data_IF_992628893543
#
_entry.id   IF_992628893543
#
_cell.length_a   1.000
_cell.length_b   1.000
_cell.length_c   1.000
_cell.angle_alpha   90.00
_cell.angle_beta   90.00
_cell.angle_gamma   90.00
#
_symmetry.space_group_name_H-M   'P 1'
#
loop_
_entity.id
_entity.type
_entity.pdbx_description
1 polymer ?
#
# COMPACT_ATOMS: atom_id res chain seq x y z
N UNK A 1 -9.86 -1.24 -18.55
CA UNK A 1 -11.38 -2.13 -18.42
C UNK A 1 -11.23 -3.16 -18.82
N UNK A 2 -11.22 -4.15 -18.11
CA UNK A 2 -11.51 -5.81 -18.26
C UNK A 2 -12.90 -6.28 -18.52
N UNK A 3 -13.48 -6.71 -19.06
CA UNK A 3 -14.81 -7.20 -19.85
C UNK A 3 -15.10 -8.13 -18.47
N UNK A 4 -16.62 -8.10 -18.28
CA UNK A 4 -17.19 -8.26 -17.38
C UNK A 4 -17.39 -9.55 -16.65
N UNK A 5 -17.11 -10.46 -17.62
CA UNK A 5 -17.44 -11.87 -18.19
C UNK A 5 -15.94 -12.58 -17.44
N UNK A 6 -14.83 -12.24 -17.13
CA UNK A 6 -13.87 -12.66 -16.75
C UNK A 6 -13.49 -12.32 -15.84
N UNK A 7 -13.46 -13.59 -15.00
CA UNK A 7 -13.52 -13.88 -12.93
C UNK A 7 -12.24 -13.14 -12.84
N UNK A 8 -11.94 -12.59 -11.58
CA UNK A 8 -11.06 -11.90 -11.19
C UNK A 8 -10.54 -12.15 -9.91
N UNK A 9 -8.93 -12.79 -9.57
CA UNK A 9 -8.83 -12.68 -8.41
C UNK A 9 -8.14 -11.57 -7.79
N UNK A 10 -8.60 -11.39 -6.52
CA UNK A 10 -7.94 -10.36 -6.12
C UNK A 10 -7.17 -10.82 -4.67
N UNK A 11 -5.63 -10.11 -4.36
CA UNK A 11 -5.33 -10.71 -2.80
C UNK A 11 -4.56 -9.55 -2.51
N UNK A 12 -5.00 -9.77 -0.35
CA UNK A 12 -3.85 -8.54 0.04
C UNK A 12 -3.23 -9.39 0.62
N UNK A 13 -2.15 -9.08 0.86
CA UNK A 13 -1.04 -9.33 2.02
C UNK A 13 -1.52 -9.16 3.20
N UNK A 14 -1.09 -9.99 4.49
CA UNK A 14 -1.63 -9.84 5.78
C UNK A 14 0.24 -10.19 6.67
N UNK A 15 0.57 -9.43 7.21
CA UNK A 15 1.51 -9.48 8.18
C UNK A 15 1.48 -8.57 9.38
N UNK A 16 2.17 -9.20 10.64
CA UNK A 16 1.93 -8.61 11.76
C UNK A 16 2.29 -7.65 12.10
N UNK A 17 1.93 -6.69 12.54
CA UNK A 17 2.13 -4.90 13.03
C UNK A 17 1.48 -4.06 11.46
N UNK A 18 0.79 -4.58 10.48
CA UNK A 18 0.17 -3.97 9.61
C UNK A 18 -0.66 -3.03 10.59
N UNK A 19 -0.99 -1.71 9.54
CA UNK A 19 -2.01 -0.79 9.45
C UNK A 19 -3.34 -1.53 9.41
N UNK A 20 -4.35 -1.40 9.67
CA UNK A 20 -5.85 -2.48 9.37
C UNK A 20 -6.32 -2.09 9.23
N UNK A 21 -6.71 -0.75 8.75
CA UNK A 21 -7.75 0.28 7.38
C UNK A 21 -6.32 0.01 6.73
N UNK A 22 -5.00 -0.03 6.50
CA UNK A 22 -4.33 -0.48 5.26
C UNK A 22 -4.93 -1.51 4.33
N UNK A 23 -5.57 -2.15 5.68
CA UNK A 23 -6.07 -3.21 4.56
C UNK A 23 -7.79 -3.65 4.63
N UNK A 24 -8.80 -2.94 5.40
CA UNK A 24 -10.24 -3.26 5.78
C UNK A 24 -10.65 -2.18 5.01
N UNK A 25 -10.04 -1.16 4.71
CA UNK A 25 -10.40 -0.11 3.95
C UNK A 25 -10.41 -0.09 2.53
N UNK A 26 -9.26 -1.03 1.74
CA UNK A 26 -9.67 -1.09 0.80
C UNK A 26 -10.54 -2.52 0.09
N UNK A 27 -10.65 -3.60 1.88
CA UNK A 27 -11.40 -4.54 1.44
C UNK A 27 -12.69 -4.32 1.29
N UNK A 28 -13.32 -3.41 1.59
CA UNK A 28 -14.45 -2.98 1.90
C UNK A 28 -15.42 -2.17 0.43
N UNK A 29 -14.27 -1.78 -0.48
CA UNK A 29 -14.02 -1.55 -1.87
C UNK A 29 -14.16 -2.84 -3.23
N UNK A 30 -12.63 -3.42 -2.59
CA UNK A 30 -12.16 -4.64 -3.52
C UNK A 30 -12.95 -5.54 -3.71
N UNK A 31 -14.04 -6.17 -2.02
CA UNK A 31 -14.36 -7.28 -2.45
C UNK A 31 -15.55 -7.17 -3.43
N UNK A 32 -16.39 -6.02 -3.38
CA UNK A 32 -17.13 -6.24 -4.07
C UNK A 32 -16.92 -5.92 -5.36
N UNK A 33 -16.20 -5.81 -6.08
CA UNK A 33 -15.94 -5.61 -7.45
C UNK A 33 -16.57 -6.75 -8.09
N UNK A 34 -17.12 -6.42 -9.39
CA UNK A 34 -18.07 -7.72 -9.94
C UNK A 34 -17.46 -8.62 -10.67
N UNK A 35 -17.66 -9.99 -10.24
CA UNK A 35 -17.47 -10.92 -10.99
C UNK A 35 -16.04 -11.55 -10.52
N UNK A 36 -15.60 -10.78 -9.19
CA UNK A 36 -13.89 -11.61 -8.62
C UNK A 36 -14.19 -12.01 -7.50
N UNK A 37 -13.10 -12.52 -6.74
CA UNK A 37 -12.70 -13.19 -5.27
C UNK A 37 -11.96 -12.61 -5.08
N UNK A 38 -11.94 -12.30 -3.51
CA UNK A 38 -11.11 -11.57 -2.88
C UNK A 38 -11.04 -12.72 -1.58
N UNK A 39 -9.44 -12.48 -1.49
CA UNK A 39 -8.80 -13.72 -0.44
C UNK A 39 -7.95 -12.92 0.07
N UNK A 40 -7.00 -12.84 1.26
CA UNK A 40 -5.96 -12.33 1.95
C UNK A 40 -5.06 -13.66 2.16
N UNK A 41 -3.75 -13.36 2.44
CA UNK A 41 -2.50 -14.21 2.15
C UNK A 41 -1.33 -13.80 3.25
N UNK A 42 -1.54 -14.87 3.76
CA UNK A 42 -0.16 -14.14 5.01
C UNK A 42 1.34 -15.79 4.85
N UNK A 43 1.95 -15.43 5.75
CA UNK A 43 2.91 -16.85 5.85
C UNK A 43 2.66 -17.85 6.31
N UNK A 44 1.88 -17.56 7.16
CA UNK A 44 0.72 -18.77 8.11
C UNK A 44 -0.74 -18.41 7.72
N UNK A 45 -1.71 -19.23 8.02
CA UNK A 45 -3.12 -19.11 8.86
C UNK A 45 -3.14 -18.64 10.36
N UNK A 46 -2.32 -18.58 11.01
CA UNK A 46 -2.61 -17.88 12.42
C UNK A 46 -3.10 -16.69 12.54
N UNK A 47 -3.85 -16.10 13.33
CA UNK A 47 -4.35 -14.59 13.45
C UNK A 47 -3.11 -13.62 13.92
N UNK A 48 -2.91 -12.87 12.89
CA UNK A 48 -1.92 -11.49 12.85
C UNK A 48 -2.60 -9.96 13.78
N UNK A 49 -1.32 -9.61 14.08
CA UNK A 49 -2.34 -8.62 15.46
C UNK A 49 -1.88 -7.12 14.38
N UNK A 50 -2.37 -6.69 14.39
CA UNK A 50 -2.15 -5.06 13.84
C UNK A 50 -1.61 -3.95 14.68
N UNK A 51 -1.20 -3.04 14.11
CA UNK A 51 -0.52 -1.85 15.33
C UNK A 51 -1.12 -1.63 16.78
N UNK A 52 -2.39 -1.71 16.60
CA UNK A 52 -3.08 -1.40 18.02
C UNK A 52 -3.41 -2.72 18.29
N UNK A 53 -3.25 -3.78 17.79
CA UNK A 53 -3.63 -5.31 18.59
C UNK A 53 -4.94 -5.94 18.60
N UNK A 54 -5.43 -5.26 17.11
CA UNK A 54 -6.96 -6.16 16.62
C UNK A 54 -5.97 -7.28 15.35
N UNK A 55 -7.00 -8.47 15.75
CA UNK A 55 -6.42 -9.84 15.53
C UNK A 55 -7.44 -10.07 13.53
N UNK A 56 -6.62 -10.23 12.93
CA UNK A 56 -6.99 -10.47 11.62
C UNK A 56 -6.35 -12.00 11.71
N UNK A 57 -7.04 -12.71 10.40
CA UNK A 57 -6.95 -14.13 9.85
C UNK A 57 -6.60 -14.17 9.05
N UNK A 58 -5.43 -14.83 8.21
CA UNK A 58 -5.39 -14.78 6.34
C UNK A 58 -6.29 -16.08 6.14
N UNK A 59 -7.13 -15.89 4.90
CA UNK A 59 -7.82 -17.20 4.18
C UNK A 59 -6.82 -17.85 3.90
N UNK A 60 -5.69 -17.75 3.61
CA UNK A 60 -4.22 -19.00 3.29
C UNK A 60 -2.74 -18.79 3.42
N UNK A 61 -1.97 -19.44 3.02
CA UNK A 61 -0.71 -18.78 3.14
C UNK A 61 -0.21 -18.73 1.49
N UNK A 62 0.85 -17.79 1.63
CA UNK A 62 1.34 -17.38 0.26
C UNK A 62 1.19 -18.35 -0.77
N UNK A 63 1.54 -19.67 -0.65
CA UNK A 63 2.26 -20.34 -1.54
C UNK A 63 0.83 -21.13 -2.13
N UNK A 64 -0.21 -20.70 -1.47
CA UNK A 64 -2.07 -21.41 -2.17
C UNK A 64 -2.44 -20.27 -2.95
N UNK A 65 -1.80 -19.04 -3.40
CA UNK A 65 -2.17 -17.74 -3.74
C UNK A 65 -1.96 -18.41 -5.54
N UNK A 66 -3.20 -18.35 -6.30
CA UNK A 66 -3.16 -18.04 -7.14
C UNK A 66 -2.62 -17.11 -8.28
N UNK A 67 -2.17 -17.09 -9.47
CA UNK A 67 -1.68 -15.81 -9.67
C UNK A 67 -3.13 -14.86 -9.50
N UNK A 68 -2.49 -13.63 -9.11
CA UNK A 68 -3.83 -12.55 -8.90
C UNK A 68 -3.58 -11.93 -10.07
N UNK A 69 -4.74 -11.51 -10.34
CA UNK A 69 -5.40 -10.03 -11.10
C UNK A 69 -4.99 -8.90 -10.43
N UNK A 70 -5.16 -8.94 -8.92
CA UNK A 70 -5.00 -7.82 -8.23
C UNK A 70 -4.08 -7.89 -7.03
N UNK A 71 -3.08 -7.14 -6.74
CA UNK A 71 -2.26 -7.12 -5.88
C UNK A 71 -2.20 -6.10 -4.78
N UNK A 72 -2.91 -6.39 -4.18
CA UNK A 72 -2.94 -5.46 -2.70
C UNK A 72 -1.97 -5.80 -1.43
N UNK A 73 -0.97 -4.77 -1.39
CA UNK A 73 -0.32 -4.39 -0.27
C UNK A 73 -0.42 -3.43 0.55
N UNK A 74 -0.95 -3.86 1.96
CA UNK A 74 -1.13 -2.62 2.77
C UNK A 74 0.64 -2.51 3.39
N UNK A 75 0.55 -1.34 4.27
CA UNK A 75 1.51 -1.16 5.38
C UNK A 75 1.24 -0.90 6.36
N UNK A 76 1.73 0.21 7.62
CA UNK A 76 2.13 -0.27 9.04
C UNK A 76 3.21 -0.17 8.88
N UNK A 77 3.50 -0.59 10.59
CA UNK A 77 4.92 -0.27 11.24
C UNK A 77 5.60 -1.92 10.81
N UNK A 78 4.88 -3.18 11.17
CA UNK A 78 5.39 -4.32 10.54
C UNK A 78 6.39 -4.26 9.15
N UNK A 79 6.09 -3.24 8.72
CA UNK A 79 6.10 -3.42 7.00
C UNK A 79 7.42 -2.93 6.78
N UNK A 80 8.83 -2.72 7.89
CA UNK A 80 9.45 -2.29 7.52
C UNK A 80 10.37 -3.91 8.19
N UNK A 81 10.04 -4.21 8.94
CA UNK A 81 10.63 -5.92 8.95
C UNK A 81 10.16 -6.56 7.81
N UNK A 82 9.07 -6.53 6.72
CA UNK A 82 8.73 -7.22 5.31
C UNK A 82 9.93 -6.31 4.28
N UNK A 83 10.53 -5.40 4.52
CA UNK A 83 11.26 -4.75 3.37
C UNK A 83 13.12 -5.71 2.93
N UNK A 84 13.38 -6.65 4.11
CA UNK A 84 14.37 -7.72 4.18
C UNK A 84 13.89 -9.39 4.46
N UNK A 85 12.46 -9.32 4.12
CA UNK A 85 11.85 -10.86 4.16
C UNK A 85 11.82 -11.27 3.05
N UNK A 86 13.24 -12.15 2.54
CA UNK A 86 13.68 -12.05 1.00
C UNK A 86 11.51 -13.48 0.25
N UNK A 87 11.18 -14.16 1.44
CA UNK A 87 10.70 -14.82 0.95
C UNK A 87 9.09 -13.96 0.60
N UNK A 88 8.28 -13.03 1.38
CA UNK A 88 7.66 -12.04 1.28
C UNK A 88 7.96 -11.33 0.05
N UNK A 89 9.03 -10.91 -0.23
CA UNK A 89 9.80 -10.02 -1.54
C UNK A 89 9.30 -10.81 -2.60
N UNK A 90 10.08 -11.74 -2.56
CA UNK A 90 9.54 -13.11 -3.90
C UNK A 90 8.53 -12.90 -4.28
N UNK A 91 7.55 -13.51 -3.18
CA UNK A 91 5.88 -13.75 -3.57
C UNK A 91 5.57 -12.00 -4.24
N UNK A 92 5.72 -11.13 -3.68
CA UNK A 92 5.17 -10.16 -4.09
C UNK A 92 5.53 -9.93 -5.74
N UNK A 93 6.97 -10.03 -5.70
CA UNK A 93 7.32 -9.97 -7.21
C UNK A 93 6.82 -11.05 -8.50
N UNK A 94 7.03 -12.04 -8.20
CA UNK A 94 6.12 -13.03 -8.63
C UNK A 94 4.76 -12.93 -8.89
N UNK A 95 3.86 -12.20 -8.16
CA UNK A 95 2.81 -12.02 -8.43
C UNK A 95 2.42 -10.68 -9.33
N UNK A 96 3.29 -9.72 -9.17
CA UNK A 96 3.24 -8.73 -9.39
C UNK A 96 3.54 -8.39 -11.30
N UNK A 97 4.21 -9.74 -11.71
CA UNK A 97 4.78 -9.94 -12.88
C UNK A 97 3.16 -10.35 -13.75
N UNK A 98 2.49 -11.51 -13.51
CA UNK A 98 1.09 -11.68 -13.82
C UNK A 98 -0.17 -10.56 -13.56
N UNK A 99 0.08 -9.44 -12.86
CA UNK A 99 -1.04 -9.02 -12.46
C UNK A 99 -1.37 -7.73 -13.01
N UNK A 100 -2.37 -7.55 -13.54
CA UNK A 100 -3.34 -6.57 -14.53
C UNK A 100 -2.93 -5.45 -12.84
N UNK A 101 -3.08 -5.55 -11.64
CA UNK A 101 -3.19 -4.06 -11.26
C UNK A 101 -2.25 -4.44 -9.81
N UNK A 102 -0.82 -3.81 -9.28
CA UNK A 102 -0.72 -4.01 -8.17
C UNK A 102 -0.77 -2.19 -7.74
N UNK A 103 -1.92 -2.59 -6.19
CA UNK A 103 -2.11 -1.96 -4.92
C UNK A 103 -1.53 -1.67 -4.20
N UNK A 104 -0.74 -0.29 -2.72
CA UNK A 104 -0.31 -0.40 -2.30
C UNK A 104 -1.18 1.08 -1.27
N UNK A 105 -0.90 0.53 -0.40
CA UNK A 105 -1.56 1.81 0.72
C UNK A 105 -0.62 2.10 1.60
N UNK A 106 -0.13 3.29 2.23
CA UNK A 106 0.64 3.86 2.97
C UNK A 106 2.24 3.57 2.93
N UNK A 107 2.68 2.33 3.92
CA UNK A 107 4.01 2.60 3.62
C UNK A 107 3.99 0.97 3.12
N UNK A 108 3.16 0.56 2.75
CA UNK A 108 2.69 -0.52 1.61
C UNK A 108 3.73 -0.44 0.43
N UNK A 109 3.93 1.02 -0.23
CA UNK A 109 4.87 0.87 -1.47
C UNK A 109 6.09 0.72 -0.96
N UNK A 110 6.47 0.93 0.34
CA UNK A 110 8.11 0.58 0.55
C UNK A 110 8.78 -0.91 0.55
N UNK A 111 7.61 -1.75 0.51
CA UNK A 111 7.45 -3.24 0.03
C UNK A 111 7.49 -3.58 -1.62
N UNK A 112 6.41 -2.66 -1.78
CA UNK A 112 6.49 -2.95 -3.49
C UNK A 112 8.29 -2.45 -3.95
N UNK A 113 8.86 -1.27 -3.04
CA UNK A 113 10.23 -0.65 -3.84
C UNK A 113 11.20 -1.84 -3.21
N UNK A 114 11.16 -2.43 -2.14
CA UNK A 114 11.84 -3.50 -1.82
C UNK A 114 12.00 -4.72 -2.81
N UNK A 115 10.70 -5.26 -2.80
CA UNK A 115 11.06 -5.89 -4.11
C UNK A 115 11.32 -5.62 -5.49
N UNK A 116 11.71 -4.42 -5.54
CA UNK A 116 12.19 -3.93 -7.14
C UNK A 116 11.75 -3.07 -8.36
N UNK A 117 9.85 -2.69 -7.49
CA UNK A 117 8.78 -2.68 -8.29
C UNK A 117 8.60 -0.95 -8.70
N UNK A 118 9.43 -0.09 -7.94
CA UNK A 118 9.24 1.21 -8.09
C UNK A 118 10.42 1.91 -8.88
N UNK A 119 11.39 1.13 -9.59
CA UNK A 119 12.49 1.63 -10.27
C UNK A 119 11.83 2.42 -11.56
N UNK A 120 12.18 3.54 -11.76
CA UNK A 120 11.24 4.53 -12.44
C UNK A 120 10.35 4.92 -12.66
N UNK A 121 9.14 4.83 -11.52
CA UNK A 121 8.32 4.87 -10.98
C UNK A 121 7.93 6.00 -10.40
N UNK A 122 6.77 6.88 -10.79
CA UNK A 122 5.99 7.63 -9.66
C UNK A 122 5.60 7.06 -8.92
N UNK A 123 5.57 7.45 -7.59
CA UNK A 123 4.56 6.53 -6.50
C UNK A 123 4.65 7.74 -5.39
N UNK A 124 3.52 7.43 -4.47
CA UNK A 124 3.18 8.23 -3.01
C UNK A 124 3.54 7.05 -2.01
N UNK A 125 3.34 7.76 -0.90
CA UNK A 125 3.10 6.66 0.44
C UNK A 125 3.19 7.27 1.33
N UNK A 126 3.16 7.30 2.77
CA UNK A 126 2.89 8.05 3.84
C UNK A 126 3.75 9.34 4.04
N UNK A 127 3.36 10.13 4.57
CA UNK A 127 4.05 11.11 4.47
C UNK A 127 5.01 11.22 5.49
N UNK A 128 5.46 10.31 6.61
CA UNK A 128 6.75 10.16 7.21
C UNK A 128 7.43 9.65 6.87
N UNK A 129 7.06 8.55 5.54
CA UNK A 129 7.82 7.54 4.97
C UNK A 129 8.04 8.69 3.51
N UNK A 130 7.57 9.61 3.07
CA UNK A 130 7.78 9.66 1.66
C UNK A 130 9.22 10.11 1.08
N UNK A 131 9.99 10.29 2.05
CA UNK A 131 11.09 11.23 1.69
C UNK A 131 12.18 9.85 1.58
N UNK A 132 11.68 8.87 1.66
CA UNK A 132 11.98 7.18 1.41
C UNK A 132 11.95 6.86 -0.09
N UNK A 133 11.05 7.38 -0.55
CA UNK A 133 10.69 6.65 -1.97
C UNK A 133 11.92 6.56 -3.04
N UNK A 134 12.94 7.67 -3.48
CA UNK A 134 14.10 7.86 -3.97
C UNK A 134 15.05 6.44 -3.27
N UNK A 135 15.50 6.09 -2.16
CA UNK A 135 15.86 4.77 -2.36
C UNK A 135 15.67 3.86 -2.84
N UNK A 136 14.30 3.99 -3.34
CA UNK A 136 13.56 2.34 -4.30
C UNK A 136 13.62 3.08 -5.31
N UNK A 137 14.47 4.19 -6.06
CA UNK A 137 14.40 4.77 -7.46
C UNK A 137 13.24 5.00 -8.09
N UNK A 138 12.07 5.71 -6.93
CA UNK A 138 11.23 6.03 -7.25
C UNK A 138 11.01 7.44 -7.62
N UNK A 139 10.28 8.37 -8.36
CA UNK A 139 9.81 9.65 -8.27
C UNK A 139 8.55 10.15 -7.04
N UNK A 140 9.35 10.40 -6.39
CA UNK A 140 8.15 11.25 -5.57
C UNK A 140 7.00 11.89 -5.82
N UNK A 141 5.57 11.73 -5.71
CA UNK A 141 4.73 12.59 -6.08
C UNK A 141 4.15 12.53 -4.93
N UNK A 142 3.50 14.46 -4.37
CA UNK A 142 2.86 14.45 -3.09
C UNK A 142 1.14 14.41 -3.33
N UNK A 143 0.64 13.43 -3.90
CA UNK A 143 -0.81 13.27 -4.10
C UNK A 143 -1.55 12.24 -3.58
N UNK A 144 -2.52 12.30 -3.66
CA UNK A 144 -3.54 11.23 -2.16
C UNK A 144 -3.37 10.04 -3.14
N UNK A 145 -3.97 10.11 -4.04
CA UNK A 145 -3.80 8.39 -5.15
C UNK A 145 -2.73 8.64 -6.29
N UNK A 146 -1.71 8.14 -6.48
CA UNK A 146 -0.79 8.28 -7.51
C UNK A 146 -0.96 6.93 -8.52
N UNK A 147 -1.37 7.11 -9.82
CA UNK A 147 -1.57 6.34 -10.61
C UNK A 147 -0.03 6.61 -11.92
N UNK A 148 0.54 4.70 -11.37
CA UNK A 148 1.65 4.91 -12.55
C UNK A 148 2.11 3.27 -13.35
N UNK A 149 1.45 3.25 -14.69
CA UNK A 149 0.99 2.32 -14.96
C UNK A 149 -0.01 1.64 -14.64
N UNK A 150 0.15 0.48 -14.67
CA UNK A 150 -0.10 -1.14 -13.67
C UNK A 150 -0.04 -0.62 -12.15
N UNK A 151 0.46 0.23 -11.84
CA UNK A 151 0.49 0.97 -10.24
C UNK A 151 -0.56 1.57 -9.48
N UNK A 152 -0.88 1.56 -9.04
CA UNK A 152 -2.05 2.32 -7.82
C UNK A 152 -1.06 2.30 -6.66
N UNK A 153 -0.76 3.66 -6.05
CA UNK A 153 -0.23 4.07 -4.60
C UNK A 153 -1.44 5.42 -4.33
N UNK A 154 -1.62 4.62 -3.04
CA UNK A 154 -2.69 5.65 -2.34
C UNK A 154 -1.85 5.59 -1.15
N UNK A 155 -1.28 7.31 -0.43
CA UNK A 155 -0.83 7.70 0.51
C UNK A 155 -1.02 7.52 1.40
N UNK A 156 -1.87 8.02 2.75
CA UNK A 156 -1.85 7.72 4.31
C UNK A 156 -3.31 7.10 4.01
N UNK A 157 -2.74 6.22 5.15
CA UNK A 157 -4.28 4.94 5.77
C UNK A 157 -5.81 5.14 5.16
N UNK A 158 -6.53 6.39 5.35
CA UNK A 158 -7.62 6.37 4.66
C UNK A 158 -7.65 6.81 3.18
N UNK A 159 -6.53 6.82 2.41
CA UNK A 159 -6.09 6.98 0.90
C UNK A 159 -6.24 5.44 0.53
N UNK A 160 -6.39 4.53 1.12
CA UNK A 160 -6.79 3.44 0.25
C UNK A 160 -7.86 3.16 0.43
N UNK A 161 -8.80 3.85 0.77
CA UNK A 161 -10.45 3.78 0.12
C UNK A 161 -10.46 4.47 -0.89
N UNK A 162 -10.12 5.91 -1.30
CA UNK A 162 -9.68 6.49 -2.74
C UNK A 162 -9.40 5.89 -3.97
N UNK A 163 -8.07 5.48 -3.37
CA UNK A 163 -7.45 4.18 -4.26
C UNK A 163 -8.06 3.24 -4.50
N UNK A 164 -8.64 2.22 -3.94
CA UNK A 164 -9.11 0.97 -4.25
C UNK A 164 -10.43 1.17 -4.87
N UNK A 165 -11.13 2.77 -4.81
CA UNK A 165 -12.28 3.29 -6.02
C UNK A 165 -11.63 3.24 -7.66
N UNK A 166 -10.52 3.80 -7.43
CA UNK A 166 -9.85 4.08 -8.51
C UNK A 166 -9.02 2.88 -9.09
N UNK A 167 -8.72 1.78 -8.23
CA UNK A 167 -8.89 0.45 -8.68
C UNK A 167 -9.92 -0.39 -9.80
N UNK A 168 -11.23 -0.02 -8.58
CA UNK A 168 -12.07 -0.80 -8.96
C UNK A 168 -12.79 -0.13 -10.31
N UNK A 169 -12.44 1.02 -10.52
CA UNK A 169 -12.98 2.11 -11.91
C UNK A 169 -11.71 1.36 -13.40
N UNK A 170 -10.93 1.93 -13.01
CA UNK A 170 -9.62 0.87 -13.32
C UNK A 170 -9.99 -0.86 -14.23
N UNK A 171 -10.31 -1.39 -13.05
CA UNK A 171 -10.68 -3.05 -12.94
C UNK A 171 -12.21 -3.25 -13.74
N UNK A 172 -13.07 -2.44 -13.71
CA UNK A 172 -14.72 -2.35 -14.34
C UNK A 172 -15.18 -1.09 -14.68
N UNK A 173 -14.66 -0.01 -14.52
CA UNK A 173 -15.54 0.87 -15.26
C UNK A 173 -15.83 2.00 -14.01
N UNK A 174 -16.38 3.17 -14.25
CA UNK A 174 -16.67 4.03 -13.31
C UNK A 174 -18.08 3.82 -12.77
N UNK A 175 -19.27 3.70 -13.18
CA UNK A 175 -20.13 3.24 -13.09
C UNK A 175 -19.89 2.50 -11.87
N UNK A 176 -19.20 0.81 -12.11
CA UNK A 176 -18.66 -0.47 -11.04
C UNK A 176 -18.42 0.58 -9.54
N UNK A 177 -17.32 1.35 -9.62
CA UNK A 177 -16.99 1.94 -8.97
C UNK A 177 -18.02 2.85 -8.24
N UNK A 178 -18.51 3.92 -9.07
CA UNK A 178 -19.79 4.58 -8.56
C UNK A 178 -20.72 3.88 -7.10
N UNK A 179 -21.44 2.63 -7.56
CA UNK A 179 -22.08 2.26 -7.26
C UNK A 179 -21.52 1.39 -6.13
N UNK A 180 -20.47 0.93 -5.95
CA UNK A 180 -19.52 0.57 -4.64
C UNK A 180 -19.54 2.04 -3.55
N UNK A 181 -19.39 3.02 -4.22
CA UNK A 181 -18.86 4.32 -3.39
C UNK A 181 -20.49 4.64 -2.81
N UNK A 182 -21.42 4.38 -3.71
CA UNK A 182 -22.57 4.91 -3.18
C UNK A 182 -23.30 3.53 -2.13
N UNK A 183 -22.70 2.36 -2.42
CA UNK A 183 -23.32 1.24 -0.99
C UNK A 183 -22.65 1.64 0.45
N UNK A 184 -20.85 1.68 -0.42
CA UNK A 184 -20.52 2.55 1.50
C UNK A 184 -21.34 3.94 1.88
N UNK A 185 -21.57 4.65 1.24
CA UNK A 185 -22.13 5.86 1.61
C UNK A 185 -20.55 6.70 1.82
N UNK A 186 -19.58 6.43 1.20
CA UNK A 186 -18.42 7.12 1.04
C UNK A 186 -18.51 8.65 0.53
N UNK A 187 -18.61 9.37 1.35
CA UNK A 187 -18.67 10.94 1.47
C UNK A 187 -18.36 11.65 2.57
N UNK A 188 -16.73 11.45 2.34
CA UNK A 188 -16.24 11.81 4.23
C UNK A 188 -16.08 13.16 3.94
N UNK A 189 -16.85 14.21 5.42
CA UNK A 189 -16.41 15.18 5.83
C UNK A 189 -16.06 15.48 7.75
N UNK A 190 -14.28 15.02 6.93
CA UNK A 190 -13.86 15.22 8.15
C UNK A 190 -14.15 16.66 8.78
N UNK A 191 -14.25 16.59 11.02
CA UNK A 191 -14.23 17.17 11.57
C UNK A 191 -13.14 18.56 11.40
N UNK A 192 -12.09 18.24 10.90
CA UNK A 192 -11.22 19.44 11.79
C UNK A 192 -9.95 18.98 9.81
N UNK A 193 -9.82 20.17 9.33
CA UNK A 193 -8.55 20.42 8.66
C UNK A 193 -7.13 19.91 8.96
N UNK A 194 -7.09 18.66 9.14
CA UNK A 194 -5.32 18.60 10.06
C UNK A 194 -5.04 16.96 9.26
N UNK A 195 -5.57 16.54 8.03
CA UNK A 195 -5.20 15.07 7.70
C UNK A 195 -3.90 15.11 6.88
N UNK A 196 -2.99 16.52 6.80
CA UNK A 196 -2.05 16.37 5.69
C UNK A 196 -1.24 17.04 6.76
N UNK A 197 0.63 17.08 6.20
CA UNK A 197 1.65 18.09 6.99
C UNK A 197 1.36 19.14 6.96
N UNK A 198 1.07 19.74 5.54
CA UNK A 198 0.55 21.22 5.17
C UNK A 198 -0.60 21.94 5.62
N UNK A 199 -1.74 20.91 6.55
CA UNK A 199 -2.74 21.39 6.84
C UNK A 199 -2.86 21.55 8.77
N UNK A 200 -1.74 20.53 8.92
CA UNK A 200 -1.92 20.26 10.40
C UNK A 200 -1.16 21.29 11.30
N UNK A 201 -1.89 22.07 12.28
CA UNK A 201 -0.91 22.88 12.88
C UNK A 201 0.01 22.34 12.97
N UNK A 202 0.99 23.45 13.61
CA UNK A 202 2.39 23.15 13.87
C UNK A 202 2.84 22.44 15.18
N UNK A 203 2.45 22.55 16.34
CA UNK A 203 2.68 21.83 17.62
C UNK A 203 2.08 19.84 16.93
N UNK A 204 0.81 19.97 16.40
CA UNK A 204 0.34 19.00 15.95
C UNK A 204 1.04 17.82 15.02
N UNK A 205 1.49 18.48 14.11
CA UNK A 205 2.76 18.12 13.21
C UNK A 205 3.61 17.69 13.92
N UNK A 206 4.66 18.50 15.24
CA UNK A 206 5.62 18.25 16.01
C UNK A 206 5.39 16.64 16.53
N UNK A 207 4.26 17.17 17.55
CA UNK A 207 3.92 15.51 18.43
C UNK A 207 3.88 14.18 17.61
N UNK A 208 3.40 14.80 16.11
CA UNK A 208 2.96 13.32 15.26
C UNK A 208 4.44 13.45 15.00
N UNK A 209 5.07 13.97 14.03
CA UNK A 209 6.87 13.70 13.58
C UNK A 209 7.64 13.14 15.29
N UNK A 210 7.65 13.31 16.04
CA UNK A 210 7.84 12.80 17.30
C UNK A 210 7.26 11.60 17.46
N UNK A 211 6.66 11.43 16.95
CA UNK A 211 5.69 10.10 17.81
C UNK A 211 6.25 8.35 16.95
N UNK A 212 6.78 9.06 15.52
CA UNK A 212 7.00 8.16 14.22
C UNK A 212 8.16 8.23 14.18
N UNK A 213 9.33 8.89 14.77
CA UNK A 213 10.56 9.14 14.60
C UNK A 213 11.65 7.67 14.60
N UNK A 214 11.21 7.17 15.72
CA UNK A 214 12.24 5.85 15.60
C UNK A 214 12.14 5.01 14.72
N UNK A 215 10.79 4.73 14.20
CA UNK A 215 10.28 3.44 13.22
C UNK A 215 10.93 4.12 12.20
N UNK A 216 11.03 6.00 11.64
CA UNK A 216 11.20 6.60 10.59
C UNK A 216 12.79 6.16 10.64
N UNK A 217 13.55 6.40 11.61
CA UNK A 217 15.23 5.80 11.36
C UNK A 217 15.39 4.71 11.35
N UNK A 218 14.99 3.59 11.60
CA UNK A 218 14.81 2.41 11.14
C UNK A 218 14.77 2.39 9.64
N UNK A 219 13.37 2.76 9.02
CA UNK A 219 13.08 2.70 7.31
C UNK A 219 14.46 3.07 6.91
N UNK A 220 14.52 4.43 7.65
CA UNK A 220 15.85 5.00 6.43
C UNK A 220 16.83 4.17 6.64
N UNK A 221 17.52 3.69 7.69
CA UNK A 221 18.64 2.41 7.48
C UNK A 221 18.19 1.11 6.39
N UNK A 222 16.95 0.55 7.11
CA UNK A 222 16.89 -0.67 5.68
C UNK A 222 16.56 -0.01 4.25
N UNK A 223 16.48 1.14 4.22
CA UNK A 223 15.61 2.17 2.78
C UNK A 223 17.01 1.77 2.31
N UNK A 224 18.27 2.20 2.92
CA UNK A 224 19.95 2.24 2.39
C UNK A 224 20.62 1.07 2.48
N UNK A 225 20.13 -0.08 3.01
CA UNK A 225 20.58 -1.60 2.11
C UNK A 225 19.76 -1.77 1.46
N UNK A 226 18.69 -1.71 1.22
CA UNK A 226 17.93 -2.33 0.11
C UNK A 226 18.18 -1.78 -1.31
N UNK A 227 18.37 0.06 -1.39
CA UNK A 227 19.01 0.27 -1.98
C UNK A 227 20.50 0.21 -2.76
N UNK A 228 20.93 -0.43 -1.74
CA UNK A 228 22.68 -1.09 -2.15
C UNK A 228 22.36 -2.13 -2.94
N UNK A 229 21.35 -3.35 -2.29
CA UNK A 229 21.12 -4.41 -3.12
C UNK A 229 20.68 -4.38 -4.31
N UNK A 230 19.34 -3.28 -4.55
CA UNK A 230 19.26 -3.19 -5.06
C UNK A 230 19.80 -2.46 -7.02
N UNK A 231 21.26 -1.81 -6.27
CA UNK A 231 22.20 -1.53 -7.43
C UNK A 231 21.25 0.52 -7.22
N UNK A 232 20.65 1.02 -6.74
CA UNK A 232 20.25 1.93 -7.11
C UNK A 232 21.32 3.43 -6.00
N UNK A 233 21.41 4.19 -6.89
CA UNK A 233 22.25 5.23 -6.52
C UNK A 233 20.81 6.51 -6.33
N UNK A 234 21.12 6.93 -5.04
CA UNK A 234 20.21 7.88 -4.14
C UNK A 234 21.19 9.22 -4.54
N UNK A 235 20.78 10.45 -5.12
CA UNK A 235 21.51 11.47 -5.13
C UNK A 235 21.63 12.00 -4.08
N UNK A 236 22.72 12.61 -3.80
CA UNK A 236 22.61 13.85 -2.90
C UNK A 236 21.86 14.59 -2.48
N UNK A 237 20.88 15.08 -3.20
CA UNK A 237 19.81 15.90 -3.54
C UNK A 237 18.86 15.67 -2.89
N UNK A 238 18.51 14.71 -2.58
CA UNK A 238 17.40 13.80 -1.79
C UNK A 238 16.94 13.95 -0.20
N UNK A 239 18.40 14.52 0.11
CA UNK A 239 18.15 14.97 1.53
C UNK A 239 17.70 15.63 2.37
N UNK A 240 16.90 16.44 2.24
CA UNK A 240 16.47 17.63 2.36
C UNK A 240 14.91 18.32 1.62
N UNK A 241 13.74 17.54 1.81
CA UNK A 241 12.37 17.80 2.22
C UNK A 241 11.73 17.94 3.06
#
# INVERSE_FOLDING_TARGET
MIPHDIHLQIGSLLFEGLDQIDLTGPFEVLSRIPNSTYRIFGKTTEPMRDVRGLRLTPDAVLAQAPQLDLLHVPGGFGQEDIMEDEELLAWVREQAVGARCVFSVCTGALICGAAGLLKGRRATTHWAAFHLLPFFGATPVNERVVVDGNMVFAAGVTAGIDGALRVAANLRGDEAAQAIQLYMQYAPEPPFNSGTPETAPPAVLEGARFSVQAITDRRDKTARRVAERLGITVSASGRRA
#
